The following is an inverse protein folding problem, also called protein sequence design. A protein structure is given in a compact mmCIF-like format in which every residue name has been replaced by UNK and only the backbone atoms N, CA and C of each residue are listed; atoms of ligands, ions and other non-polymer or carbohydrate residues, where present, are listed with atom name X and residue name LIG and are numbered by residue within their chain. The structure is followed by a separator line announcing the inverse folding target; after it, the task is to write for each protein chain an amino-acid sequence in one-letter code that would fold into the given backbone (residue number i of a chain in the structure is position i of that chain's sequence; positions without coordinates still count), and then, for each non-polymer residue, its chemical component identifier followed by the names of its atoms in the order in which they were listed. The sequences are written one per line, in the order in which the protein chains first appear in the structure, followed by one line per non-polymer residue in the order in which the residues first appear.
data_IF_780147936909
#
_entry.id   IF_780147936909
#
_cell.length_a   1.000
_cell.length_b   1.000
_cell.length_c   1.000
_cell.angle_alpha   90.00
_cell.angle_beta   90.00
_cell.angle_gamma   90.00
#
_symmetry.space_group_name_H-M   'P 1'
#
loop_
_entity.id
_entity.type
_entity.pdbx_description
1 polymer ?
#
# COMPACT_ATOMS: atom_id res chain seq x y z
N UNK A 1 -4.20 30.48 29.53
CA UNK A 1 -3.87 29.33 29.27
C UNK A 1 -4.89 28.05 28.51
N UNK A 2 -5.76 28.24 29.40
CA UNK A 2 -7.09 27.56 28.62
C UNK A 2 -7.33 27.37 27.10
N UNK A 3 -7.49 27.94 26.45
CA UNK A 3 -7.28 28.74 25.47
C UNK A 3 -6.21 27.90 24.25
N UNK A 4 -5.04 27.81 25.11
CA UNK A 4 -3.59 27.29 24.34
C UNK A 4 -3.78 26.11 24.20
N UNK A 5 -4.23 25.25 25.48
CA UNK A 5 -5.06 23.39 25.44
C UNK A 5 -5.77 22.93 24.65
N UNK A 6 -6.56 24.45 24.28
CA UNK A 6 -7.54 23.99 23.28
C UNK A 6 -7.13 23.94 21.95
N UNK A 7 -7.00 24.99 21.60
CA UNK A 7 -6.09 24.76 20.20
C UNK A 7 -5.04 23.66 20.25
N UNK A 8 -4.49 23.55 21.08
CA UNK A 8 -3.41 22.44 20.61
C UNK A 8 -4.14 20.69 20.28
N UNK A 9 -4.77 21.31 20.98
CA UNK A 9 -6.11 20.03 21.33
C UNK A 9 -6.37 19.57 20.06
N UNK A 10 -7.08 20.80 19.25
CA UNK A 10 -7.28 20.57 18.09
C UNK A 10 -6.86 20.61 17.25
N UNK A 11 -5.16 21.08 16.79
CA UNK A 11 -4.55 20.38 16.29
C UNK A 11 -3.71 19.51 16.18
N UNK A 12 -3.23 18.75 17.53
CA UNK A 12 -3.54 17.37 17.38
C UNK A 12 -4.37 16.23 17.11
N UNK A 13 -5.73 17.14 17.16
CA UNK A 13 -6.37 16.18 16.57
C UNK A 13 -6.74 15.92 15.00
N UNK A 14 -6.32 16.88 14.42
CA UNK A 14 -6.40 17.23 13.32
C UNK A 14 -5.11 16.46 12.28
N UNK A 15 -4.04 16.29 12.87
CA UNK A 15 -2.91 14.88 12.61
C UNK A 15 -2.76 14.07 12.74
N UNK A 16 -4.03 13.99 13.94
CA UNK A 16 -4.46 11.93 14.26
C UNK A 16 -5.33 11.94 13.24
N UNK A 17 -6.12 12.79 12.92
CA UNK A 17 -7.18 12.57 11.40
C UNK A 17 -5.98 12.17 10.01
N UNK A 18 -5.44 12.87 10.00
CA UNK A 18 -4.22 13.09 9.23
C UNK A 18 -4.09 11.49 8.94
N UNK A 19 -3.29 11.38 10.06
CA UNK A 19 -2.15 10.19 10.14
C UNK A 19 -3.31 8.96 9.96
N UNK A 20 -4.52 9.14 10.52
CA UNK A 20 -5.32 7.80 10.48
C UNK A 20 -6.14 7.59 8.89
N UNK A 21 -5.73 8.89 8.40
CA UNK A 21 -6.73 8.93 7.07
C UNK A 21 -5.47 7.96 5.85
N UNK A 22 -4.31 8.76 5.97
CA UNK A 22 -3.16 8.47 5.34
C UNK A 22 -2.90 6.09 5.92
N UNK A 23 -2.90 5.97 7.23
CA UNK A 23 -2.66 4.23 6.94
C UNK A 23 -3.75 3.65 7.05
N UNK A 24 -5.08 4.38 6.56
CA UNK A 24 -6.60 3.14 6.90
C UNK A 24 -6.62 2.43 5.13
N UNK A 25 -5.90 2.98 4.13
CA UNK A 25 -5.51 2.02 3.18
C UNK A 25 -4.72 1.13 3.05
N UNK A 26 -3.66 1.35 3.81
CA UNK A 26 -2.82 0.04 4.03
C UNK A 26 -3.09 -1.27 5.11
N UNK A 27 -4.12 -0.45 6.01
CA UNK A 27 -4.76 -1.53 7.30
C UNK A 27 -5.79 -2.01 6.63
N UNK A 28 -6.60 -1.50 5.48
CA UNK A 28 -7.42 -2.34 5.19
C UNK A 28 -7.01 -3.13 4.37
N UNK A 29 -5.80 -3.17 3.13
CA UNK A 29 -5.12 -3.54 2.61
C UNK A 29 -4.64 -4.79 3.69
N UNK A 30 -4.15 -4.38 4.65
CA UNK A 30 -3.48 -5.47 5.43
C UNK A 30 -4.59 -6.56 6.12
N UNK A 31 -5.84 -5.94 6.20
CA UNK A 31 -7.15 -7.13 6.37
C UNK A 31 -6.96 -8.17 5.60
N UNK A 32 -7.43 -7.42 4.25
CA UNK A 32 -8.02 -7.93 3.24
C UNK A 32 -6.82 -9.16 2.99
N UNK A 33 -6.00 -8.86 3.41
CA UNK A 33 -4.40 -9.76 2.41
C UNK A 33 -4.02 -10.66 3.63
N UNK A 34 -4.77 -10.38 4.81
CA UNK A 34 -4.36 -11.19 6.06
C UNK A 34 -4.49 -13.17 5.60
N UNK A 35 -5.37 -13.65 4.80
CA UNK A 35 -5.70 -14.86 5.01
C UNK A 35 -4.31 -15.64 4.10
N UNK A 36 -3.33 -14.59 3.43
CA UNK A 36 -1.84 -15.62 2.65
C UNK A 36 -1.39 -15.38 3.89
N UNK A 37 -1.08 -14.96 5.37
CA UNK A 37 -0.51 -16.03 6.61
C UNK A 37 -0.98 -17.08 6.63
N UNK A 38 -1.78 -17.84 6.38
CA UNK A 38 -1.84 -19.39 6.39
C UNK A 38 -0.98 -19.75 5.23
N UNK A 39 -0.33 -19.61 4.35
CA UNK A 39 0.70 -19.95 4.03
C UNK A 39 2.14 -19.94 4.66
N UNK A 40 2.97 -20.82 5.14
CA UNK A 40 4.01 -20.86 5.63
C UNK A 40 5.20 -19.62 5.41
N UNK A 41 5.42 -19.91 3.91
CA UNK A 41 6.14 -18.51 3.53
C UNK A 41 6.14 -17.22 3.34
N UNK A 42 4.75 -16.90 3.37
CA UNK A 42 4.65 -15.79 4.01
C UNK A 42 5.01 -15.54 5.06
N UNK A 43 4.62 -16.15 6.49
CA UNK A 43 5.16 -16.28 7.38
C UNK A 43 6.40 -16.19 7.87
N UNK A 44 7.02 -16.60 7.32
CA UNK A 44 9.02 -16.92 7.52
C UNK A 44 9.69 -15.42 6.62
N UNK A 45 8.43 -14.74 5.73
CA UNK A 45 9.00 -14.08 5.52
C UNK A 45 8.61 -12.38 6.01
N UNK A 46 7.33 -12.21 6.44
CA UNK A 46 7.72 -11.25 7.60
C UNK A 46 8.02 -11.61 9.00
N UNK A 47 8.25 -13.01 9.47
CA UNK A 47 9.43 -12.85 10.76
C UNK A 47 10.82 -12.78 10.63
N UNK A 48 11.34 -12.79 9.11
CA UNK A 48 12.54 -12.64 8.72
C UNK A 48 12.87 -10.97 8.42
N UNK A 49 12.12 -10.29 8.14
CA UNK A 49 11.86 -9.05 8.34
C UNK A 49 11.87 -8.14 9.51
N UNK A 50 13.24 -7.24 9.26
CA UNK A 50 13.24 -6.21 10.74
C UNK A 50 11.81 -5.19 10.88
N UNK A 51 11.75 -5.66 13.01
CA UNK A 51 11.98 -6.18 13.75
C UNK A 51 12.14 -7.30 13.31
N UNK A 52 13.10 -8.63 13.29
CA UNK A 52 12.99 -10.07 13.01
C UNK A 52 12.06 -10.27 14.64
N UNK A 53 11.67 -12.01 13.89
CA UNK A 53 10.81 -12.57 14.98
C UNK A 53 9.55 -11.37 15.20
N UNK A 54 8.60 -10.48 14.97
CA UNK A 54 7.61 -9.68 14.85
C UNK A 54 7.08 -9.78 14.01
N UNK A 55 6.10 -11.18 13.70
CA UNK A 55 5.06 -10.92 12.70
C UNK A 55 4.37 -9.86 12.43
N UNK A 56 3.46 -9.71 13.39
CA UNK A 56 2.52 -8.72 13.29
C UNK A 56 3.25 -7.18 12.94
N UNK A 57 4.18 -7.02 13.22
CA UNK A 57 4.74 -5.32 13.16
C UNK A 57 5.52 -5.16 11.41
N UNK A 58 6.38 -6.49 11.43
CA UNK A 58 6.60 -6.53 9.85
C UNK A 58 5.67 -6.59 8.55
N UNK A 59 4.69 -7.24 9.15
CA UNK A 59 3.33 -7.44 8.43
C UNK A 59 2.66 -6.20 8.03
N UNK A 60 2.38 -5.34 9.09
CA UNK A 60 1.56 -3.94 9.30
C UNK A 60 2.89 -2.73 8.14
N UNK A 61 3.84 -2.89 9.06
CA UNK A 61 4.64 -1.99 8.09
C UNK A 61 4.68 -2.68 6.63
N UNK A 62 4.91 -3.84 6.28
CA UNK A 62 4.91 -4.03 4.43
C UNK A 62 3.88 -3.32 4.15
N UNK A 63 2.24 -3.94 5.11
CA UNK A 63 1.40 -3.33 4.29
C UNK A 63 0.98 -2.05 3.98
N UNK A 64 1.29 -0.91 4.96
CA UNK A 64 1.84 0.60 5.13
C UNK A 64 2.59 1.24 4.06
N UNK A 65 3.86 -0.13 4.15
CA UNK A 65 4.72 0.75 2.69
C UNK A 65 4.11 -0.07 1.19
N UNK A 66 3.40 -0.37 0.87
CA UNK A 66 3.23 -0.90 -0.28
C UNK A 66 1.82 -0.25 -0.68
N UNK A 67 1.22 0.51 0.65
CA UNK A 67 0.20 1.98 0.68
C UNK A 67 0.80 2.89 0.08
N UNK A 68 2.32 3.54 -0.10
CA UNK A 68 3.34 4.28 -0.34
C UNK A 68 3.11 5.03 -1.61
N UNK A 69 3.32 4.39 -2.66
CA UNK A 69 2.91 4.80 -4.37
C UNK A 69 1.87 5.27 -4.50
N UNK A 70 0.44 4.47 -4.41
CA UNK A 70 -0.76 4.64 -3.84
C UNK A 70 -1.01 6.03 -3.51
N UNK A 71 -0.70 6.21 -2.38
CA UNK A 71 -1.16 7.89 -1.39
C UNK A 71 -0.23 8.86 -2.23
N UNK A 72 1.11 8.25 -2.85
CA UNK A 72 1.65 9.60 -3.34
C UNK A 72 0.86 9.88 -4.76
N UNK A 73 0.59 9.11 -6.09
CA UNK A 73 -0.15 8.80 -7.11
C UNK A 73 -1.51 9.94 -6.71
N UNK A 74 -2.33 9.63 -5.54
CA UNK A 74 -3.20 10.26 -5.38
C UNK A 74 -2.95 12.07 -4.84
N UNK A 75 -1.79 11.95 -3.85
CA UNK A 75 -1.24 13.66 -3.53
C UNK A 75 -0.85 14.33 -4.73
N UNK A 76 -0.36 13.64 -5.55
CA UNK A 76 0.56 14.12 -6.89
C UNK A 76 -0.80 14.77 -7.93
N UNK A 77 -1.94 13.82 -7.97
CA UNK A 77 -3.02 14.10 -8.47
C UNK A 77 -3.90 15.10 -8.09
N UNK A 78 -3.59 15.20 -6.87
CA UNK A 78 -4.64 16.62 -5.83
C UNK A 78 -3.71 17.72 -6.42
N UNK A 79 -1.95 18.00 -6.40
CA UNK A 79 -1.46 18.86 -5.69
C UNK A 79 -1.27 19.31 -7.44
N UNK A 80 -1.16 18.48 -8.27
CA UNK A 80 -0.15 19.05 -9.86
C UNK A 80 -1.49 18.95 -11.01
N UNK A 81 -2.60 18.14 -11.12
CA UNK A 81 -3.33 18.01 -11.85
C UNK A 81 -4.31 18.78 -12.11
N UNK A 82 -4.20 19.74 -12.98
CA UNK A 82 -5.91 20.56 -13.17
C UNK A 82 -6.84 19.60 -13.39
N UNK A 83 -8.11 19.87 -12.76
CA UNK A 83 -9.46 19.31 -12.07
C UNK A 83 -10.53 19.64 -13.98
N UNK A 84 -9.87 20.26 -14.51
CA UNK A 84 -10.86 20.00 -16.16
C UNK A 84 -11.22 18.92 -16.87
N UNK A 85 -12.12 18.54 -16.59
CA UNK A 85 -12.57 17.77 -17.45
C UNK A 85 -12.51 16.30 -17.34
N UNK A 86 -11.62 15.39 -17.49
CA UNK A 86 -11.56 14.40 -17.28
C UNK A 86 -9.88 13.81 -16.37
N UNK A 87 -9.16 14.95 -16.53
CA UNK A 87 -7.72 14.80 -16.16
C UNK A 87 -7.38 13.92 -14.75
N UNK A 88 -8.48 14.10 -13.85
CA UNK A 88 -8.11 13.62 -12.19
C UNK A 88 -8.96 11.85 -12.46
N UNK A 89 -9.94 11.68 -13.33
CA UNK A 89 -9.95 10.16 -13.83
C UNK A 89 -8.77 9.68 -14.10
N UNK A 90 -8.10 10.28 -15.11
CA UNK A 90 -7.52 9.47 -16.10
C UNK A 90 -6.15 9.28 -15.35
N UNK A 91 -5.39 10.32 -13.86
CA UNK A 91 -4.05 10.32 -13.40
C UNK A 91 -4.52 9.60 -12.20
N UNK A 92 -6.07 9.19 -11.65
CA UNK A 92 -6.48 7.74 -10.30
C UNK A 92 -6.18 6.59 -11.35
N UNK A 93 -6.49 6.52 -12.73
CA UNK A 93 -6.31 5.12 -13.22
C UNK A 93 -4.83 5.16 -13.45
N UNK A 94 -4.41 5.64 -13.69
CA UNK A 94 -2.44 5.91 -13.59
C UNK A 94 -1.66 5.41 -12.50
N UNK A 95 -2.36 5.99 -11.11
CA UNK A 95 -1.80 5.47 -10.00
C UNK A 95 -2.27 4.21 -9.80
N UNK A 96 -3.57 3.83 -10.08
CA UNK A 96 -3.81 2.43 -9.86
C UNK A 96 -2.58 1.51 -10.61
N UNK A 97 -2.61 2.11 -11.47
CA UNK A 97 -1.60 1.09 -12.76
C UNK A 97 -0.08 0.84 -12.51
N UNK A 98 0.27 2.17 -12.04
CA UNK A 98 1.66 2.29 -12.18
C UNK A 98 1.42 1.52 -10.13
N UNK A 99 0.83 2.01 -9.20
CA UNK A 99 0.75 1.12 -8.14
C UNK A 99 0.52 -0.37 -7.77
N UNK A 100 0.11 -0.64 -9.23
CA UNK A 100 -0.21 -2.34 -9.56
C UNK A 100 1.07 -3.01 -9.53
N UNK A 101 1.89 -2.52 -10.59
CA UNK A 101 2.68 -2.57 -11.08
C UNK A 101 4.13 -2.79 -10.13
N UNK A 102 4.37 -1.80 -9.22
CA UNK A 102 4.92 -1.74 -8.16
C UNK A 102 5.10 -2.85 -7.10
N UNK A 103 3.94 -3.24 -7.00
CA UNK A 103 3.48 -4.39 -5.85
C UNK A 103 3.54 -5.51 -6.12
N UNK A 104 2.95 -5.57 -7.66
CA UNK A 104 3.15 -6.88 -8.40
C UNK A 104 4.64 -7.68 -8.95
N UNK A 105 5.09 -6.39 -9.20
CA UNK A 105 6.74 -6.87 -10.29
C UNK A 105 7.62 -6.64 -9.15
N UNK A 106 7.85 -5.03 -8.49
CA UNK A 106 8.83 -4.70 -8.11
C UNK A 106 9.04 -4.99 -6.70
N UNK A 107 7.69 -5.88 -5.65
CA UNK A 107 7.64 -5.87 -4.13
C UNK A 107 8.31 -7.40 -4.46
N UNK A 108 7.93 -8.09 -5.13
CA UNK A 108 8.28 -9.42 -5.45
C UNK A 108 10.02 -9.81 -5.59
N UNK A 109 10.16 -8.60 -6.49
CA UNK A 109 11.91 -9.08 -7.12
C UNK A 109 12.33 -8.42 -5.95
N UNK A 110 11.86 -7.56 -5.11
CA UNK A 110 12.80 -7.14 -3.95
C UNK A 110 13.17 -8.21 -2.75
N UNK A 111 11.88 -9.08 -2.64
CA UNK A 111 11.74 -9.84 -1.81
C UNK A 111 12.17 -11.27 -2.50
N UNK A 112 12.48 -11.44 -3.59
CA UNK A 112 13.49 -12.52 -4.00
C UNK A 112 14.88 -12.38 -4.24
N UNK A 113 15.21 -10.92 -5.04
CA UNK A 113 16.68 -10.47 -5.11
C UNK A 113 17.37 -9.96 -3.93
N UNK A 114 16.65 -8.56 -3.65
CA UNK A 114 17.22 -7.81 -3.01
C UNK A 114 17.41 -8.68 -1.46
N UNK A 115 16.24 -8.92 -0.94
CA UNK A 115 16.03 -9.44 0.49
C UNK A 115 17.41 -10.38 0.63
N UNK A 116 17.52 -11.56 -0.04
CA UNK A 116 18.52 -12.61 0.45
C UNK A 116 20.20 -11.43 0.23
N UNK A 117 20.59 -10.58 -0.28
CA UNK A 117 21.85 -9.96 -0.96
C UNK A 117 21.74 -9.03 0.21
N UNK A 118 20.48 -8.62 0.81
CA UNK A 118 20.78 -8.18 2.15
C UNK A 118 21.28 -9.08 3.92
N UNK A 119 21.39 -10.19 3.70
CA UNK A 119 21.23 -11.30 4.59
C UNK A 119 19.53 -11.33 4.95
N UNK A 120 18.75 -10.76 4.24
CA UNK A 120 17.41 -11.26 4.77
C UNK A 120 17.05 -12.85 3.96
N UNK A 121 17.56 -14.05 4.73
CA UNK A 121 17.30 -14.85 4.17
C UNK A 121 15.95 -15.53 4.57
N UNK A 122 14.72 -15.66 3.53
CA UNK A 122 13.20 -16.21 4.25
C UNK A 122 12.55 -17.41 3.81
N UNK A 123 13.32 -17.80 2.48
CA UNK A 123 12.44 -18.95 1.71
C UNK A 123 13.28 -20.01 1.46
N UNK A 124 13.72 -21.15 2.16
CA UNK A 124 14.33 -22.27 2.24
C UNK A 124 13.81 -22.64 1.29
N UNK A 125 12.75 -22.98 0.31
CA UNK A 125 12.80 -23.27 -1.02
C UNK A 125 13.63 -22.86 -1.84
N UNK A 126 14.35 -21.89 -1.88
CA UNK A 126 15.10 -21.72 -3.34
C UNK A 126 14.49 -20.58 -4.20
N UNK A 127 13.52 -19.74 -3.55
CA UNK A 127 13.25 -18.90 -4.46
C UNK A 127 12.74 -19.08 -5.83
N UNK A 128 12.87 -20.48 -5.96
CA UNK A 128 11.72 -21.68 -6.97
C UNK A 128 10.50 -20.77 -7.87
N UNK A 129 10.07 -21.37 -8.87
CA UNK A 129 8.68 -20.16 -9.95
C UNK A 129 7.60 -20.21 -8.55
N UNK A 130 7.77 -21.34 -7.85
CA UNK A 130 6.44 -21.20 -7.19
C UNK A 130 6.59 -20.46 -5.51
N UNK A 131 7.40 -20.42 -5.28
CA UNK A 131 7.61 -18.65 -4.92
C UNK A 131 7.44 -17.30 -5.28
N UNK A 132 7.83 -17.44 -6.61
CA UNK A 132 7.27 -16.07 -7.58
C UNK A 132 6.27 -16.30 -7.79
N UNK A 133 5.30 -17.40 -8.27
CA UNK A 133 3.56 -17.26 -8.53
C UNK A 133 2.97 -16.79 -7.20
N UNK A 134 3.65 -17.22 -5.69
CA UNK A 134 3.07 -16.92 -4.62
C UNK A 134 2.80 -15.09 -4.86
N UNK A 135 4.52 -14.87 -4.20
CA UNK A 135 4.36 -13.49 -4.08
C UNK A 135 3.58 -12.51 -5.46
N UNK A 136 3.95 -12.49 -6.57
CA UNK A 136 2.85 -12.37 -7.61
C UNK A 136 1.48 -12.38 -7.36
N UNK A 137 0.80 -13.59 -7.00
CA UNK A 137 -0.46 -13.37 -6.86
C UNK A 137 -0.78 -13.13 -5.66
N UNK A 138 -0.29 -12.55 -4.41
CA UNK A 138 -0.08 -11.94 -3.44
C UNK A 138 0.27 -10.22 -3.65
N UNK A 139 0.75 -9.98 -4.55
CA UNK A 139 0.73 -8.37 -4.84
C UNK A 139 -0.41 -8.19 -6.11
N UNK A 140 -0.42 -8.95 -6.60
CA UNK A 140 -1.57 -9.05 -7.50
C UNK A 140 -3.12 -8.60 -6.87
N UNK A 141 -3.42 -8.82 -6.05
CA UNK A 141 -4.27 -9.49 -4.75
C UNK A 141 -4.32 -8.07 -4.18
N UNK A 142 -3.07 -7.41 -3.28
CA UNK A 142 -3.10 -6.15 -2.89
C UNK A 142 -3.08 -5.30 -4.07
N UNK A 143 -3.04 -5.02 -5.02
CA UNK A 143 -3.19 -4.08 -6.29
C UNK A 143 -4.70 -3.87 -6.38
N UNK A 144 -5.01 -5.32 -6.83
CA UNK A 144 -6.73 -4.96 -6.69
C UNK A 144 -7.23 -4.30 -5.73
N UNK A 145 -6.96 -4.75 -4.29
CA UNK A 145 -7.45 -4.38 -3.16
C UNK A 145 -7.74 -2.46 -3.06
N UNK A 146 -6.20 -2.29 -3.54
CA UNK A 146 -5.55 -0.80 -3.34
C UNK A 146 -6.58 0.27 -4.96
N UNK A 147 -6.30 -0.58 -6.13
CA UNK A 147 -7.17 -0.31 -7.30
C UNK A 147 -8.48 0.21 -6.89
N UNK A 148 -9.21 -0.49 -6.04
CA UNK A 148 -10.62 -0.68 -6.61
C UNK A 148 -11.23 1.18 -5.88
N UNK A 149 -10.70 1.44 -4.70
CA UNK A 149 -11.35 2.94 -4.66
C UNK A 149 -10.67 3.83 -5.21
N UNK A 150 -9.47 3.78 -6.37
CA UNK A 150 -8.88 4.98 -7.02
C UNK A 150 -9.97 4.69 -8.32
N UNK A 151 -10.57 3.31 -8.93
CA UNK A 151 -11.05 3.28 -10.56
C UNK A 151 -12.69 3.39 -9.83
N UNK A 152 -13.33 3.81 -8.55
CA UNK A 152 -14.76 4.11 -8.36
C UNK A 152 -14.46 5.60 -8.43
N UNK A 153 -13.37 6.07 -7.62
CA UNK A 153 -12.84 7.48 -7.69
C UNK A 153 -12.76 8.16 -8.98
N UNK A 154 -12.42 7.22 -9.84
CA UNK A 154 -12.09 7.85 -11.38
C UNK A 154 -13.26 7.81 -12.42
N UNK A 155 -13.96 7.02 -12.33
CA UNK A 155 -15.64 7.05 -12.39
C UNK A 155 -16.08 7.87 -12.30
N UNK A 156 -16.36 8.16 -11.01
CA UNK A 156 -16.82 9.38 -10.38
C UNK A 156 -16.64 10.60 -10.66
N UNK A 157 -15.36 10.82 -10.90
CA UNK A 157 -14.88 12.02 -11.72
C UNK A 157 -14.59 12.06 -13.15
N UNK A 158 -15.13 11.01 -13.98
CA UNK A 158 -15.04 10.88 -15.60
C UNK A 158 -16.51 11.31 -16.00
N UNK A 159 -17.18 11.39 -14.97
CA UNK A 159 -19.06 11.59 -15.49
C UNK A 159 -19.13 12.91 -15.65
N UNK A 160 -20.11 13.21 -16.40
CA UNK A 160 -20.68 14.94 -16.58
C UNK A 160 -21.15 15.36 -15.33
N UNK A 161 -19.73 16.42 -15.10
CA UNK A 161 -20.33 16.99 -13.75
C UNK A 161 -19.69 16.67 -12.44
N UNK A 162 -18.74 15.62 -13.10
CA UNK A 162 -17.38 15.10 -11.95
C UNK A 162 -16.77 16.21 -11.52
N UNK A 163 -16.47 16.79 -12.32
CA UNK A 163 -16.11 18.47 -11.87
C UNK A 163 -16.03 19.39 -12.85
#
# INVERSE_FOLDING_TARGET
MVLGLASAAGEATGWLVTVALFALPGVVAAALWAPFLIAARFRALFVALPPAGRLLTSYVGVALALSVPYLAGVLLTVGLVDSAGAAWSNALVETALVGGALTTVVAPAVAVLALPRLGVDWDPTGYGASTWALLVAAGLWYAVVAAVPLFALAVVFGLPGGY
#
